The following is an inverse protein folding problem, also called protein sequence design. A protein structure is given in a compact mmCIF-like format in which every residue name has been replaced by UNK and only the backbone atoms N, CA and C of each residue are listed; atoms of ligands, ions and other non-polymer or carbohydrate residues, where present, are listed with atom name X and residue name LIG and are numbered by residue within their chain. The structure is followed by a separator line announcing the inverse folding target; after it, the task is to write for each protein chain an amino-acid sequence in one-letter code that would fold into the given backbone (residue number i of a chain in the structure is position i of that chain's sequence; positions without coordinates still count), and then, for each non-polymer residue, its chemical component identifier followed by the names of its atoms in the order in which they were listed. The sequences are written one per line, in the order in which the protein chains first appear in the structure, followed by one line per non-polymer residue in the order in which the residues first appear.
data_IF_220270634650
#
_entry.id   IF_220270634650
#
_cell.length_a   1.000
_cell.length_b   1.000
_cell.length_c   1.000
_cell.angle_alpha   90.00
_cell.angle_beta   90.00
_cell.angle_gamma   90.00
#
_symmetry.space_group_name_H-M   'P 1'
#
loop_
_entity.id
_entity.type
_entity.pdbx_description
1 polymer ?
#
# COMPACT_ATOMS: atom_id res chain seq x y z
N UNK A 1 45.24 71.24 56.33
CA UNK A 1 44.96 71.27 57.02
C UNK A 1 44.05 70.56 57.46
N UNK A 2 45.19 69.50 58.55
CA UNK A 2 44.46 69.47 60.14
C UNK A 2 43.59 68.14 60.08
N UNK A 3 43.72 66.95 60.73
CA UNK A 3 44.26 66.40 61.99
C UNK A 3 43.38 66.34 63.44
N UNK A 4 42.78 65.52 63.73
CA UNK A 4 42.39 65.19 65.11
C UNK A 4 41.88 63.41 65.36
N UNK A 5 43.06 62.97 65.52
CA UNK A 5 43.37 62.46 67.04
C UNK A 5 42.40 62.46 67.99
N UNK A 6 42.44 60.84 68.93
CA UNK A 6 42.99 60.41 69.98
C UNK A 6 42.49 58.37 69.52
N UNK A 7 43.48 57.90 70.19
CA UNK A 7 44.54 57.36 71.18
C UNK A 7 43.89 56.51 72.62
N UNK A 8 44.23 55.51 72.40
CA UNK A 8 43.52 54.60 73.59
C UNK A 8 44.37 52.89 74.08
N UNK A 9 45.46 52.89 74.22
CA UNK A 9 45.98 51.66 74.45
C UNK A 9 45.61 50.64 76.01
N UNK A 10 45.45 49.28 75.60
CA UNK A 10 45.48 48.02 76.13
C UNK A 10 46.45 47.44 76.03
N UNK A 11 47.36 46.67 76.60
CA UNK A 11 47.63 45.53 76.37
C UNK A 11 47.49 44.36 77.32
N UNK A 12 47.00 43.13 77.11
CA UNK A 12 47.47 41.75 77.35
C UNK A 12 47.83 40.76 76.38
N UNK A 13 48.78 40.33 77.23
CA UNK A 13 49.22 38.64 76.69
C UNK A 13 48.70 37.60 76.32
N UNK A 14 49.36 37.29 75.51
CA UNK A 14 50.18 36.26 74.64
C UNK A 14 50.14 34.44 75.66
N UNK A 15 50.50 33.42 74.04
CA UNK A 15 50.68 32.04 74.38
C UNK A 15 49.63 30.87 74.54
N UNK A 16 49.74 30.34 72.80
CA UNK A 16 50.03 28.77 73.09
C UNK A 16 49.08 28.06 72.18
N UNK A 17 50.13 26.93 71.08
CA UNK A 17 49.44 25.78 70.35
C UNK A 17 48.31 26.20 69.92
N UNK A 18 48.02 25.25 68.06
CA UNK A 18 48.95 24.59 67.64
C UNK A 18 48.39 24.01 66.74
N UNK A 19 48.91 23.75 65.57
CA UNK A 19 49.40 22.25 64.96
C UNK A 19 48.25 21.48 64.19
N UNK A 20 47.85 21.75 63.09
CA UNK A 20 46.48 21.22 62.76
C UNK A 20 46.09 21.77 60.73
N UNK A 21 47.56 21.19 59.93
CA UNK A 21 47.37 20.45 58.43
C UNK A 21 46.16 19.93 58.75
N UNK A 22 44.81 20.11 58.41
CA UNK A 22 43.48 19.82 57.90
C UNK A 22 44.33 19.30 56.18
N UNK A 23 43.75 18.19 56.67
CA UNK A 23 43.77 17.54 54.91
C UNK A 23 42.42 17.85 54.58
N UNK A 24 42.02 18.86 53.63
CA UNK A 24 40.69 19.15 53.25
C UNK A 24 40.56 18.08 52.85
N UNK A 25 39.73 17.15 53.26
CA UNK A 25 38.40 15.80 52.52
C UNK A 25 37.96 16.24 51.21
N UNK A 26 38.35 15.87 50.54
CA UNK A 26 37.80 16.18 49.37
C UNK A 26 35.83 15.63 49.35
N UNK A 27 35.17 17.32 49.31
CA UNK A 27 33.77 16.20 49.35
C UNK A 27 33.37 15.07 48.55
N UNK A 28 32.55 14.46 49.15
CA UNK A 28 32.27 13.23 48.68
C UNK A 28 31.88 13.01 47.27
N UNK A 29 31.72 12.26 46.17
CA UNK A 29 31.50 12.25 44.95
C UNK A 29 29.78 12.35 44.92
N UNK A 30 29.89 13.10 44.08
CA UNK A 30 28.19 13.78 43.86
C UNK A 30 27.52 12.49 43.79
N UNK A 31 26.07 12.37 44.31
CA UNK A 31 25.40 11.03 43.60
C UNK A 31 24.72 11.43 42.47
N UNK A 32 24.54 10.23 41.36
CA UNK A 32 23.95 10.87 40.00
C UNK A 32 23.27 8.95 40.06
N UNK A 33 22.44 8.86 39.10
CA UNK A 33 21.54 7.50 38.44
C UNK A 33 22.41 7.23 37.38
N UNK A 34 22.44 5.91 37.66
CA UNK A 34 23.12 5.65 35.97
C UNK A 34 21.92 4.23 35.50
N UNK A 35 22.27 4.07 34.21
CA UNK A 35 21.47 3.13 33.31
C UNK A 35 22.21 2.40 32.22
N UNK A 36 22.28 1.13 32.46
CA UNK A 36 22.84 0.56 31.23
C UNK A 36 22.40 0.76 29.96
N UNK A 37 23.12 0.33 29.01
CA UNK A 37 22.70 0.54 27.79
C UNK A 37 22.37 -0.52 27.25
N UNK A 38 20.84 -0.71 26.57
CA UNK A 38 20.77 -1.55 25.67
C UNK A 38 21.07 -1.69 24.62
N UNK A 39 20.59 -2.57 23.68
CA UNK A 39 20.26 -2.78 22.24
C UNK A 39 19.23 -3.16 21.86
N UNK A 40 18.48 -2.47 21.14
CA UNK A 40 17.01 -2.35 20.55
C UNK A 40 16.82 -2.26 19.12
N UNK A 41 15.70 -3.11 18.54
CA UNK A 41 15.47 -2.84 17.21
C UNK A 41 15.18 -1.56 17.09
N UNK A 42 15.38 -0.77 16.19
CA UNK A 42 15.20 1.06 15.84
C UNK A 42 14.44 0.11 14.28
N UNK A 43 13.53 0.63 13.81
CA UNK A 43 12.44 0.06 12.84
C UNK A 43 12.20 1.82 12.27
N UNK A 44 13.15 1.72 11.37
CA UNK A 44 12.35 3.11 10.83
C UNK A 44 11.10 3.08 10.06
N UNK A 45 10.02 3.98 10.75
CA UNK A 45 8.99 4.13 9.96
C UNK A 45 8.71 5.93 8.84
N UNK A 46 7.97 5.16 7.95
CA UNK A 46 8.20 6.68 7.52
C UNK A 46 5.82 6.67 7.15
N UNK A 47 5.46 7.96 7.33
CA UNK A 47 4.14 8.03 6.72
C UNK A 47 3.76 9.14 5.66
N UNK A 48 3.26 8.57 4.61
CA UNK A 48 2.93 9.35 3.72
C UNK A 48 1.36 8.80 3.70
N UNK A 49 0.82 10.34 3.21
CA UNK A 49 -0.84 10.62 2.52
C UNK A 49 -0.48 9.88 1.28
N UNK A 50 -1.86 8.91 0.95
CA UNK A 50 -1.63 8.38 -0.22
C UNK A 50 -3.49 8.60 -0.68
N UNK A 51 -3.79 8.46 -1.74
CA UNK A 51 -5.10 8.04 -2.47
C UNK A 51 -5.41 6.69 -2.67
N UNK A 52 -6.37 6.01 -2.36
CA UNK A 52 -7.24 4.63 -2.64
C UNK A 52 -7.66 4.85 -3.94
N UNK A 53 -7.68 4.41 -5.25
CA UNK A 53 -7.88 3.73 -6.57
C UNK A 53 -7.93 2.68 -6.96
N UNK A 54 -9.44 2.41 -7.35
CA UNK A 54 -9.75 1.17 -7.71
C UNK A 54 -8.99 0.53 -8.68
N UNK A 55 -8.98 -0.84 -8.55
CA UNK A 55 -8.06 -1.30 -9.66
C UNK A 55 -8.08 -1.53 -10.88
N UNK A 56 -9.35 -1.50 -11.17
CA UNK A 56 -10.01 -1.25 -12.32
C UNK A 56 -11.40 -0.80 -12.65
N UNK A 57 -11.44 0.72 -13.32
CA UNK A 57 -12.44 1.35 -13.60
C UNK A 57 -13.04 0.79 -15.04
N UNK A 58 -14.53 0.57 -14.86
CA UNK A 58 -14.95 0.72 -16.12
C UNK A 58 -16.08 1.33 -16.35
N UNK A 59 -16.13 2.43 -17.58
CA UNK A 59 -17.27 3.34 -17.94
C UNK A 59 -18.09 2.22 -18.85
N UNK A 60 -19.50 1.88 -18.41
CA UNK A 60 -20.59 1.50 -19.47
C UNK A 60 -20.84 2.52 -20.35
N UNK A 61 -20.92 2.28 -21.96
CA UNK A 61 -21.45 2.98 -22.63
C UNK A 61 -22.28 2.25 -24.04
N UNK A 62 -22.96 2.88 -24.22
CA UNK A 62 -23.76 1.97 -25.40
C UNK A 62 -23.08 2.62 -26.54
N UNK A 63 -23.03 1.49 -27.84
CA UNK A 63 -22.70 1.63 -28.87
C UNK A 63 -23.58 2.02 -30.04
N UNK A 64 -24.63 1.32 -29.45
CA UNK A 64 -26.02 1.89 -30.69
C UNK A 64 -27.08 2.72 -29.79
N UNK A 65 -27.42 3.78 -30.66
CA UNK A 65 -28.66 4.71 -30.18
C UNK A 65 -30.19 3.88 -30.08
N UNK A 66 -30.80 4.43 -28.70
CA UNK A 66 -32.36 3.96 -28.67
C UNK A 66 -32.27 4.02 -27.43
N UNK A 67 -33.29 3.39 -27.17
CA UNK A 67 -34.25 3.56 -25.84
C UNK A 67 -34.36 2.36 -24.81
N UNK A 68 -33.58 2.61 -23.58
CA UNK A 68 -33.47 1.75 -22.32
C UNK A 68 -34.56 0.88 -22.55
N UNK A 69 -34.67 -0.36 -22.70
CA UNK A 69 -36.09 -1.44 -22.50
C UNK A 69 -36.13 -1.48 -21.06
N UNK A 70 -34.74 -2.20 -20.35
CA UNK A 70 -34.76 -2.86 -19.21
C UNK A 70 -33.89 -2.62 -18.68
N UNK A 71 -33.48 -2.73 -16.98
CA UNK A 71 -32.30 -2.61 -16.38
C UNK A 71 -31.89 -3.74 -15.44
N UNK A 72 -31.19 -4.59 -15.42
CA UNK A 72 -30.99 -5.91 -15.20
C UNK A 72 -30.21 -5.80 -14.18
N UNK A 73 -29.75 -4.79 -13.38
CA UNK A 73 -29.20 -5.13 -11.71
C UNK A 73 -29.69 -4.24 -10.74
N UNK A 74 -29.41 -4.07 -9.95
CA UNK A 74 -29.22 -3.05 -8.38
C UNK A 74 -27.94 -2.19 -8.51
N UNK A 75 -28.09 -1.04 -8.23
CA UNK A 75 -27.46 -0.27 -8.02
C UNK A 75 -26.55 -0.37 -6.56
N UNK A 76 -25.26 -0.11 -6.67
CA UNK A 76 -24.41 -0.30 -5.50
C UNK A 76 -23.90 -2.13 -5.44
N UNK A 77 -24.55 -2.81 -6.30
CA UNK A 77 -24.33 -4.73 -6.37
C UNK A 77 -23.26 -4.37 -6.58
N UNK A 78 -22.71 -5.82 -6.70
CA UNK A 78 -21.72 -6.90 -7.48
C UNK A 78 -22.23 -7.26 -8.45
N UNK A 79 -21.78 -6.61 -9.76
CA UNK A 79 -21.68 -7.48 -10.99
C UNK A 79 -20.87 -8.39 -11.47
N UNK A 80 -21.23 -9.37 -11.72
CA UNK A 80 -20.49 -11.01 -12.98
C UNK A 80 -19.87 -10.31 -14.11
N UNK A 81 -18.84 -10.60 -14.57
CA UNK A 81 -18.24 -10.16 -15.77
C UNK A 81 -19.38 -10.86 -16.80
N UNK A 82 -19.80 -10.53 -18.23
CA UNK A 82 -20.94 -11.44 -18.85
C UNK A 82 -22.72 -11.14 -17.90
N UNK A 83 -22.56 -10.38 -17.10
CA UNK A 83 -23.92 -10.53 -16.85
C UNK A 83 -24.29 -8.82 -17.41
N UNK A 84 -25.77 -9.13 -17.75
CA UNK A 84 -26.45 -8.53 -18.66
C UNK A 84 -26.95 -7.18 -17.90
N UNK A 85 -27.07 -6.10 -18.27
CA UNK A 85 -26.73 -4.49 -17.33
C UNK A 85 -28.30 -3.80 -18.03
N UNK A 86 -28.46 -3.32 -19.05
CA UNK A 86 -29.25 -2.74 -20.26
C UNK A 86 -29.58 -3.28 -21.16
N UNK A 87 -30.59 -4.18 -21.41
CA UNK A 87 -31.34 -3.85 -22.81
C UNK A 87 -31.58 -2.52 -23.39
N UNK A 88 -31.11 -2.35 -24.17
CA UNK A 88 -32.16 -1.10 -25.54
C UNK A 88 -32.81 -1.64 -26.69
N UNK A 89 -33.99 -1.30 -26.69
CA UNK A 89 -35.33 -1.92 -27.40
C UNK A 89 -34.96 -2.43 -28.63
N UNK A 90 -35.11 -3.53 -28.81
CA UNK A 90 -33.97 -4.43 -29.77
C UNK A 90 -35.30 -4.39 -31.56
N UNK A 91 -35.91 -3.95 -31.12
CA UNK A 91 -37.26 -3.95 -32.67
C UNK A 91 -36.65 -3.46 -33.45
N UNK A 92 -36.04 -1.86 -33.56
CA UNK A 92 -35.51 -1.31 -34.90
C UNK A 92 -34.37 -2.16 -35.71
N UNK A 93 -33.77 -2.83 -34.76
CA UNK A 93 -32.57 -3.54 -34.94
C UNK A 93 -32.72 -4.78 -35.36
N UNK A 94 -33.64 -5.56 -34.91
CA UNK A 94 -34.45 -7.12 -35.46
C UNK A 94 -34.87 -6.69 -37.07
N UNK A 95 -35.69 -5.26 -37.35
CA UNK A 95 -36.20 -5.08 -38.51
C UNK A 95 -35.39 -4.64 -39.65
N UNK A 96 -33.86 -3.92 -38.96
CA UNK A 96 -33.05 -4.03 -39.91
C UNK A 96 -32.22 -5.14 -40.07
N UNK A 97 -31.59 -6.30 -39.33
CA UNK A 97 -31.63 -7.38 -39.97
C UNK A 97 -32.15 -8.19 -40.61
N UNK A 98 -33.27 -8.46 -40.51
CA UNK A 98 -34.47 -9.17 -41.08
C UNK A 98 -34.60 -8.45 -43.20
N UNK A 99 -34.41 -6.70 -42.96
CA UNK A 99 -34.34 -5.97 -44.08
C UNK A 99 -32.75 -6.62 -44.86
N UNK A 100 -31.56 -6.51 -44.07
CA UNK A 100 -30.60 -7.46 -44.72
C UNK A 100 -30.73 -8.66 -45.12
N UNK A 101 -31.25 -9.40 -44.18
CA UNK A 101 -31.73 -10.94 -45.05
C UNK A 101 -32.18 -10.73 -46.00
N UNK A 102 -33.03 -10.05 -46.21
CA UNK A 102 -34.14 -10.15 -47.76
C UNK A 102 -33.05 -9.40 -48.72
N UNK A 103 -32.09 -8.68 -48.27
CA UNK A 103 -31.35 -8.53 -49.48
C UNK A 103 -30.24 -8.91 -49.68
N UNK A 104 -29.69 -9.61 -49.28
CA UNK A 104 -28.90 -11.05 -49.14
C UNK A 104 -29.90 -12.32 -49.87
N UNK A 105 -30.92 -12.77 -49.67
CA UNK A 105 -31.56 -13.68 -50.57
C UNK A 105 -31.82 -13.19 -51.80
N UNK A 106 -31.97 -12.08 -52.08
CA UNK A 106 -32.43 -11.25 -53.69
C UNK A 106 -31.17 -11.48 -54.18
N UNK A 107 -29.35 -10.93 -53.76
CA UNK A 107 -28.79 -11.37 -54.35
C UNK A 107 -28.40 -12.53 -54.63
N UNK A 108 -28.42 -13.63 -53.35
CA UNK A 108 -28.33 -15.08 -53.90
C UNK A 108 -29.04 -15.58 -55.03
N UNK A 109 -30.22 -14.94 -54.86
CA UNK A 109 -31.13 -15.79 -56.28
C UNK A 109 -30.57 -14.61 -57.74
N UNK A 110 -30.06 -13.68 -57.57
CA UNK A 110 -29.39 -12.90 -58.47
C UNK A 110 -27.94 -14.26 -58.97
N UNK A 111 -27.36 -14.11 -57.96
CA UNK A 111 -25.92 -15.09 -58.48
C UNK A 111 -26.46 -16.75 -58.82
N UNK A 112 -27.88 -16.76 -58.19
CA UNK A 112 -27.88 -18.46 -59.09
C UNK A 112 -28.20 -18.34 -60.34
N UNK A 113 -29.17 -17.26 -60.80
CA UNK A 113 -29.12 -16.74 -62.26
C UNK A 113 -27.92 -16.70 -62.81
N UNK A 114 -26.91 -15.71 -62.90
CA UNK A 114 -25.45 -15.66 -63.25
C UNK A 114 -24.99 -16.70 -63.66
N UNK A 115 -24.77 -17.81 -62.41
CA UNK A 115 -24.00 -19.11 -62.12
C UNK A 115 -24.40 -20.14 -62.98
N UNK A 116 -26.14 -20.12 -63.46
CA UNK A 116 -26.56 -20.92 -64.48
C UNK A 116 -26.30 -20.06 -66.02
N UNK A 117 -26.01 -19.26 -65.97
CA UNK A 117 -25.62 -18.31 -67.37
C UNK A 117 -24.23 -18.81 -67.74
N UNK A 118 -23.98 -18.56 -67.01
CA UNK A 118 -22.09 -18.54 -66.94
C UNK A 118 -21.78 -19.89 -67.35
N UNK A 119 -22.24 -21.03 -66.60
CA UNK A 119 -22.49 -22.03 -66.74
C UNK A 119 -22.79 -22.86 -68.09
N UNK A 120 -23.96 -22.28 -68.62
CA UNK A 120 -24.47 -22.68 -69.77
C UNK A 120 -23.57 -22.01 -71.01
N UNK A 121 -23.00 -20.71 -70.84
CA UNK A 121 -22.24 -19.99 -71.35
C UNK A 121 -20.80 -21.11 -71.89
N UNK A 122 -19.94 -21.68 -70.61
CA UNK A 122 -19.09 -22.26 -71.10
C UNK A 122 -19.25 -23.52 -71.90
N UNK A 123 -20.67 -24.58 -72.06
CA UNK A 123 -20.90 -25.33 -72.54
C UNK A 123 -21.21 -24.89 -74.44
N UNK A 124 -21.79 -23.59 -74.23
CA UNK A 124 -21.85 -23.28 -75.81
C UNK A 124 -20.54 -22.23 -76.57
N UNK A 125 -19.83 -21.73 -75.76
CA UNK A 125 -18.49 -21.68 -76.35
C UNK A 125 -17.24 -22.28 -77.09
N UNK A 126 -17.26 -23.36 -76.24
CA UNK A 126 -16.96 -24.98 -76.64
C UNK A 126 -17.44 -25.14 -77.65
N UNK A 127 -18.79 -25.19 -78.02
CA UNK A 127 -19.69 -25.62 -79.49
C UNK A 127 -19.72 -24.69 -80.66
N UNK A 128 -19.15 -23.18 -80.04
CA UNK A 128 -18.98 -22.46 -81.39
C UNK A 128 -20.07 -21.78 -80.84
N UNK A 129 -20.93 -21.62 -80.26
CA UNK A 129 -22.45 -21.61 -80.19
C UNK A 129 -22.63 -19.61 -80.09
N UNK A 130 -21.69 -19.55 -79.19
CA UNK A 130 -21.50 -18.31 -78.69
C UNK A 130 -19.69 -17.23 -79.16
N UNK A 131 -20.32 -15.66 -78.78
CA UNK A 131 -18.26 -15.35 -79.16
C UNK A 131 -17.86 -15.76 -77.59
N UNK A 132 -16.56 -15.31 -78.18
CA UNK A 132 -15.76 -15.06 -76.66
C UNK A 132 -16.16 -13.76 -75.62
N UNK A 133 -16.82 -12.78 -76.68
CA UNK A 133 -17.12 -11.49 -75.92
C UNK A 133 -18.13 -11.92 -75.10
N UNK A 134 -19.40 -12.43 -75.99
CA UNK A 134 -20.27 -12.74 -75.08
C UNK A 134 -20.15 -13.83 -73.69
N UNK A 135 -18.89 -14.40 -73.89
CA UNK A 135 -18.54 -15.46 -72.86
C UNK A 135 -17.93 -14.60 -71.82
N UNK A 136 -16.98 -12.89 -72.23
CA UNK A 136 -16.45 -12.71 -71.36
C UNK A 136 -17.86 -11.72 -70.68
N UNK A 137 -18.57 -11.36 -71.47
CA UNK A 137 -19.93 -10.50 -70.87
C UNK A 137 -20.78 -11.71 -69.40
N UNK A 138 -20.62 -12.95 -70.01
CA UNK A 138 -21.34 -13.34 -69.08
C UNK A 138 -20.52 -14.25 -67.31
N UNK A 139 -19.10 -13.87 -67.62
CA UNK A 139 -18.03 -14.44 -66.56
C UNK A 139 -18.08 -12.95 -65.77
N UNK A 140 -18.26 -11.54 -66.36
CA UNK A 140 -18.60 -10.60 -65.48
C UNK A 140 -19.52 -10.64 -64.67
N UNK A 141 -20.91 -10.49 -65.61
CA UNK A 141 -21.85 -10.60 -65.05
C UNK A 141 -22.41 -11.74 -63.42
N UNK A 142 -21.33 -13.32 -63.66
CA UNK A 142 -20.99 -14.26 -62.49
C UNK A 142 -20.57 -13.47 -61.36
N UNK A 143 -19.50 -12.57 -62.06
CA UNK A 143 -18.08 -12.18 -60.75
C UNK A 143 -19.15 -11.15 -60.14
N UNK A 144 -19.42 -10.10 -60.64
CA UNK A 144 -20.62 -9.33 -60.49
C UNK A 144 -21.60 -9.58 -59.35
N UNK A 145 -22.09 -10.45 -59.62
CA UNK A 145 -23.42 -11.25 -58.76
C UNK A 145 -22.76 -12.18 -57.37
N UNK A 146 -21.20 -12.57 -57.73
CA UNK A 146 -20.79 -12.95 -56.50
C UNK A 146 -20.39 -12.13 -55.42
N UNK A 147 -19.88 -10.67 -56.20
CA UNK A 147 -19.34 -9.80 -55.32
C UNK A 147 -20.70 -8.90 -54.45
N UNK A 148 -21.36 -9.05 -55.34
CA UNK A 148 -22.56 -8.04 -54.62
C UNK A 148 -22.91 -9.35 -53.47
N UNK A 149 -23.29 -10.75 -53.46
CA UNK A 149 -23.40 -11.43 -52.40
C UNK A 149 -22.74 -11.23 -51.08
N UNK A 150 -21.40 -11.09 -51.80
CA UNK A 150 -20.24 -10.84 -50.83
C UNK A 150 -20.65 -9.11 -49.95
N UNK A 151 -21.18 -8.70 -50.61
CA UNK A 151 -21.03 -7.21 -50.13
C UNK A 151 -22.68 -7.36 -49.15
N UNK A 152 -23.49 -7.82 -49.48
CA UNK A 152 -25.17 -8.60 -48.78
C UNK A 152 -24.36 -9.12 -47.75
N UNK A 153 -24.06 -9.93 -47.77
CA UNK A 153 -23.80 -10.50 -46.28
C UNK A 153 -22.36 -9.97 -45.31
N UNK A 154 -22.15 -8.80 -45.93
CA UNK A 154 -21.14 -7.67 -44.61
C UNK A 154 -21.89 -7.23 -43.75
N UNK A 155 -23.41 -6.60 -44.88
CA UNK A 155 -24.59 -5.65 -44.49
C UNK A 155 -24.94 -6.34 -43.13
N UNK A 156 -25.71 -7.71 -43.42
CA UNK A 156 -26.03 -8.70 -42.54
C UNK A 156 -25.27 -8.94 -40.94
N UNK A 157 -24.23 -9.33 -41.53
CA UNK A 157 -22.99 -9.45 -40.17
C UNK A 157 -22.82 -7.91 -39.15
N UNK A 158 -22.88 -7.11 -40.21
CA UNK A 158 -22.84 -5.76 -39.72
C UNK A 158 -24.00 -5.23 -38.60
N UNK A 159 -25.05 -5.21 -39.30
CA UNK A 159 -26.97 -5.63 -38.59
C UNK A 159 -26.75 -6.42 -37.54
N UNK A 160 -26.58 -7.79 -37.18
CA UNK A 160 -26.54 -8.83 -36.56
C UNK A 160 -25.72 -8.09 -35.16
N UNK A 161 -24.55 -7.50 -35.65
CA UNK A 161 -23.44 -7.15 -34.14
C UNK A 161 -24.25 -5.44 -34.29
N UNK A 162 -25.06 -4.78 -34.56
CA UNK A 162 -25.51 -3.56 -34.43
C UNK A 162 -26.90 -4.24 -32.79
N UNK A 163 -27.20 -5.41 -33.34
CA UNK A 163 -28.53 -6.21 -32.99
C UNK A 163 -27.75 -6.44 -31.06
N UNK A 164 -26.51 -6.97 -31.35
CA UNK A 164 -25.40 -8.00 -30.15
C UNK A 164 -25.18 -6.55 -29.05
N UNK A 165 -25.45 -5.20 -29.79
CA UNK A 165 -25.10 -4.20 -29.07
C UNK A 165 -26.02 -3.68 -28.27
N UNK A 166 -27.57 -4.07 -28.64
CA UNK A 166 -28.62 -3.48 -27.75
C UNK A 166 -28.85 -4.07 -26.57
N UNK A 167 -27.92 -5.72 -26.16
CA UNK A 167 -27.66 -5.95 -24.87
C UNK A 167 -26.31 -5.60 -24.22
N UNK A 168 -26.30 -4.99 -23.27
CA UNK A 168 -24.82 -4.65 -22.73
C UNK A 168 -24.90 -4.87 -21.78
N UNK A 169 -23.68 -6.11 -21.86
CA UNK A 169 -23.08 -7.18 -20.80
C UNK A 169 -22.10 -5.92 -19.63
N UNK A 170 -21.39 -6.66 -18.53
CA UNK A 170 -20.68 -6.02 -18.03
C UNK A 170 -19.30 -6.67 -18.35
N UNK A 171 -17.82 -5.89 -18.28
CA UNK A 171 -16.67 -6.44 -19.27
C UNK A 171 -15.74 -6.92 -18.36
N UNK A 172 -16.03 -6.96 -16.72
CA UNK A 172 -15.33 -7.15 -15.63
C UNK A 172 -16.08 -7.55 -14.43
N UNK A 173 -15.98 -8.25 -13.21
CA UNK A 173 -16.81 -8.66 -12.12
C UNK A 173 -16.17 -7.02 -10.95
N UNK A 174 -17.17 -6.50 -10.76
CA UNK A 174 -17.02 -5.79 -9.77
C UNK A 174 -18.48 -4.85 -9.21
N UNK A 175 -18.13 -3.66 -8.18
CA UNK A 175 -18.96 -3.01 -7.96
C UNK A 175 -19.71 -1.92 -8.60
N UNK A 176 -21.19 -2.23 -9.27
CA UNK A 176 -21.59 -1.24 -9.99
C UNK A 176 -22.40 0.26 -9.34
N UNK A 177 -21.89 0.85 -9.71
CA UNK A 177 -22.66 2.42 -9.36
C UNK A 177 -23.91 2.66 -10.18
N UNK A 178 -24.06 4.47 -9.42
CA UNK A 178 -25.49 4.54 -9.64
C UNK A 178 -25.84 4.47 -11.21
N UNK A 179 -27.10 4.65 -12.04
CA UNK A 179 -27.20 5.33 -13.38
C UNK A 179 -28.36 6.44 -13.19
N UNK A 180 -27.78 7.22 -14.22
CA UNK A 180 -28.46 8.84 -14.33
C UNK A 180 -29.41 8.24 -15.46
N UNK A 181 -29.86 7.24 -15.54
CA UNK A 181 -30.73 7.10 -16.76
C UNK A 181 -31.90 5.08 -16.48
N UNK A 182 -32.90 5.90 -16.74
CA UNK A 182 -34.40 4.56 -16.23
C UNK A 182 -34.96 3.76 -17.69
N UNK A 183 -35.84 3.14 -17.44
CA UNK A 183 -36.46 2.48 -18.89
C UNK A 183 -37.19 3.66 -19.09
N UNK A 184 -37.23 3.61 -20.16
CA UNK A 184 -37.73 4.65 -21.84
C UNK A 184 -36.52 5.81 -21.47
N UNK A 185 -35.23 6.21 -21.46
CA UNK A 185 -33.91 6.72 -21.45
C UNK A 185 -33.63 7.20 -22.89
N UNK A 186 -33.40 7.93 -23.53
CA UNK A 186 -32.80 7.63 -24.90
C UNK A 186 -31.57 7.52 -25.08
N UNK A 187 -30.54 6.37 -24.99
CA UNK A 187 -29.00 6.82 -25.08
C UNK A 187 -28.43 6.29 -26.53
N UNK A 188 -27.24 6.56 -26.64
CA UNK A 188 -26.33 6.33 -27.75
C UNK A 188 -25.19 6.61 -27.60
N UNK A 189 -23.64 6.27 -28.22
CA UNK A 189 -22.56 6.52 -28.32
C UNK A 189 -21.76 7.72 -27.82
N UNK A 190 -22.75 8.94 -28.15
CA UNK A 190 -22.78 10.42 -27.48
C UNK A 190 -23.31 10.35 -25.91
N UNK A 191 -23.55 9.69 -25.83
CA UNK A 191 -23.75 10.36 -23.99
C UNK A 191 -23.05 10.05 -22.93
N UNK A 192 -23.50 10.56 -21.66
CA UNK A 192 -22.81 10.16 -21.03
C UNK A 192 -22.28 8.48 -20.34
N UNK A 193 -21.63 7.87 -19.51
CA UNK A 193 -21.51 6.30 -19.45
C UNK A 193 -22.96 6.13 -18.28
N UNK A 194 -23.44 4.99 -18.81
CA UNK A 194 -25.07 4.40 -18.06
C UNK A 194 -24.45 4.15 -16.73
N UNK A 195 -23.72 3.46 -16.16
CA UNK A 195 -22.97 3.07 -15.45
C UNK A 195 -21.23 2.74 -15.25
N UNK A 196 -21.16 2.99 -13.79
CA UNK A 196 -19.46 2.70 -13.81
C UNK A 196 -18.96 1.55 -12.89
N UNK A 197 -18.44 0.47 -13.04
CA UNK A 197 -18.29 -1.02 -12.46
C UNK A 197 -16.99 -0.57 -12.36
N UNK A 198 -16.82 -0.68 -10.85
CA UNK A 198 -15.00 -0.92 -10.25
C UNK A 198 -14.85 -1.86 -9.10
N UNK A 199 -13.46 -2.10 -9.55
CA UNK A 199 -12.94 -3.60 -9.15
C UNK A 199 -12.33 -2.80 -7.72
N UNK A 200 -12.56 -3.72 -6.60
CA UNK A 200 -12.51 -2.69 -5.52
C UNK A 200 -11.63 -4.15 -4.39
N UNK A 201 -11.37 -4.85 -5.10
CA UNK A 201 -10.77 -5.76 -4.75
C UNK A 201 -9.63 -6.81 -5.62
N UNK A 202 -8.80 -6.59 -5.31
CA UNK A 202 -7.72 -5.86 -4.19
C UNK A 202 -7.56 -4.30 -4.99
N UNK A 203 -7.45 -3.89 -3.72
CA UNK A 203 -7.36 -2.02 -4.37
C UNK A 203 -5.89 -1.75 -4.12
N UNK A 204 -5.91 -0.41 -4.92
CA UNK A 204 -4.61 0.24 -5.08
C UNK A 204 -4.80 1.50 -3.67
N UNK A 205 -3.74 1.92 -3.40
CA UNK A 205 -3.12 3.48 -2.76
C UNK A 205 -1.85 4.02 -3.18
N UNK A 206 -2.31 4.87 -4.36
CA UNK A 206 -1.15 5.74 -4.37
C UNK A 206 -0.60 7.36 -3.77
N UNK A 207 0.87 7.02 -3.10
CA UNK A 207 1.44 8.04 -2.45
C UNK A 207 3.01 8.35 -3.18
N UNK A 208 3.19 10.00 -2.88
CA UNK A 208 4.02 10.32 -3.10
C UNK A 208 5.34 10.27 -2.25
N UNK A 209 6.96 9.38 -2.68
CA UNK A 209 7.82 9.76 -1.84
C UNK A 209 8.70 10.24 -2.42
N UNK A 210 9.33 11.20 -1.85
CA UNK A 210 10.42 12.33 -1.79
C UNK A 210 11.75 11.65 -2.29
N UNK A 211 12.52 12.37 -3.28
CA UNK A 211 13.61 11.58 -3.80
C UNK A 211 15.08 11.47 -3.15
N UNK A 212 14.98 11.57 -2.34
CA UNK A 212 15.97 11.51 -1.12
C UNK A 212 15.94 10.08 -0.34
N UNK A 213 14.69 9.28 0.20
CA UNK A 213 14.06 8.83 0.73
C UNK A 213 14.16 7.65 -0.59
N UNK A 214 13.72 8.02 -1.86
CA UNK A 214 13.90 6.78 -2.83
C UNK A 214 15.24 6.29 -3.10
N UNK A 215 16.39 7.36 -3.02
CA UNK A 215 17.56 7.13 -3.11
C UNK A 215 18.33 6.42 -1.96
N UNK A 216 18.02 6.99 -1.06
CA UNK A 216 18.51 5.92 0.44
C UNK A 216 18.46 5.09 0.48
N UNK A 217 17.09 4.44 -0.03
CA UNK A 217 16.99 2.74 0.31
C UNK A 217 17.68 1.75 -1.02
N UNK A 218 17.57 2.84 -1.86
CA UNK A 218 18.04 2.00 -3.16
C UNK A 218 19.56 2.29 -3.12
N UNK A 219 20.40 2.70 -2.27
CA UNK A 219 21.49 2.68 -1.71
C UNK A 219 22.27 1.52 -1.19
N UNK A 220 20.98 1.32 0.20
CA UNK A 220 21.51 0.81 0.96
C UNK A 220 20.79 -0.94 0.53
N UNK A 221 19.80 -1.13 -0.70
CA UNK A 221 19.83 -2.48 -1.11
C UNK A 221 20.78 -3.04 -2.09
N UNK A 222 21.39 -1.57 -2.83
CA UNK A 222 22.68 -1.80 -3.23
C UNK A 222 24.04 -2.60 -2.62
N UNK A 223 24.14 -1.86 -1.50
CA UNK A 223 24.99 -2.37 -0.54
C UNK A 223 24.73 -3.74 -0.29
N UNK A 224 23.71 -4.03 0.07
CA UNK A 224 23.58 -5.32 0.78
C UNK A 224 23.57 -6.17 -0.34
N UNK A 225 23.12 -6.27 -1.20
CA UNK A 225 23.29 -7.05 -2.69
C UNK A 225 24.60 -6.81 -3.10
N UNK A 226 25.87 -6.48 -2.85
CA UNK A 226 27.41 -6.63 -2.72
C UNK A 226 27.57 -7.23 -1.71
N UNK A 227 27.28 -7.08 -0.21
CA UNK A 227 27.12 -8.08 0.67
C UNK A 227 27.11 -9.50 0.87
N UNK A 228 25.59 -9.78 0.50
CA UNK A 228 25.09 -11.27 -0.17
C UNK A 228 24.55 -11.36 0.83
N UNK A 229 23.87 -9.94 1.77
CA UNK A 229 22.96 -9.84 3.06
C UNK A 229 21.49 -9.77 2.07
N UNK A 230 19.95 -10.58 2.81
CA UNK A 230 18.88 -10.32 2.64
C UNK A 230 18.49 -9.15 2.07
N UNK A 231 17.16 -8.69 1.33
CA UNK A 231 16.81 -7.41 0.46
C UNK A 231 16.20 -7.06 1.77
N UNK A 232 15.98 -5.32 1.55
CA UNK A 232 15.11 -4.97 2.44
C UNK A 232 13.84 -5.21 2.75
N UNK A 233 13.12 -5.73 3.87
CA UNK A 233 11.43 -5.76 3.93
C UNK A 233 11.35 -4.91 4.36
N UNK A 234 9.90 -4.07 3.47
CA UNK A 234 9.04 -3.25 3.31
C UNK A 234 7.59 -3.83 4.36
N UNK A 235 7.23 -3.57 5.43
CA UNK A 235 5.67 -3.27 5.76
C UNK A 235 5.12 -2.44 5.39
N UNK A 236 4.40 -2.41 4.93
CA UNK A 236 3.14 -1.26 4.11
C UNK A 236 2.36 -1.50 4.77
N UNK A 237 1.04 -0.74 5.47
CA UNK A 237 0.58 -0.67 6.47
C UNK A 237 -0.58 1.06 5.59
N UNK A 238 -1.82 0.65 6.30
CA UNK A 238 -2.27 1.60 6.39
C UNK A 238 -3.38 1.85 7.48
N UNK A 239 -2.79 3.14 8.43
CA UNK A 239 -3.23 3.76 9.67
C UNK A 239 -4.73 4.28 9.28
N UNK A 240 -5.58 4.32 10.10
CA UNK A 240 -6.85 4.37 9.92
C UNK A 240 -6.82 6.21 10.99
N UNK A 241 -8.31 6.52 11.00
CA UNK A 241 -8.17 7.47 11.48
C UNK A 241 -8.48 7.48 12.95
N UNK A 242 -8.75 6.14 13.43
CA UNK A 242 -8.81 5.67 14.80
C UNK A 242 -7.24 5.30 16.00
N UNK A 243 -6.73 5.42 14.36
CA UNK A 243 -4.77 5.32 14.90
C UNK A 243 -4.79 3.79 15.13
N UNK A 244 -5.94 2.91 14.70
CA UNK A 244 -5.58 1.18 14.17
C UNK A 244 -5.43 0.83 13.14
N UNK A 245 -4.42 -0.08 12.26
CA UNK A 245 -4.00 -0.28 11.61
C UNK A 245 -5.35 -1.29 10.51
N UNK A 246 -5.45 -0.93 9.45
CA UNK A 246 -6.13 -1.95 8.13
C UNK A 246 -5.53 -3.20 8.65
N UNK A 247 -6.58 -4.08 8.86
CA UNK A 247 -6.20 -5.51 9.30
C UNK A 247 -4.93 -6.24 7.84
N UNK A 248 -5.07 -5.81 6.69
CA UNK A 248 -4.00 -6.37 5.51
C UNK A 248 -3.16 -5.67 5.59
N UNK A 249 -2.03 -6.11 5.13
CA UNK A 249 -0.58 -5.61 5.05
C UNK A 249 -0.73 -5.22 3.23
N UNK A 250 -0.04 -3.87 2.33
CA UNK A 250 -0.16 -3.97 1.26
C UNK A 250 1.52 -4.40 0.77
N UNK A 251 1.54 -4.41 -0.70
CA UNK A 251 2.41 -4.50 -1.55
C UNK A 251 3.02 -3.59 -2.15
N UNK A 252 4.30 -2.97 -2.39
CA UNK A 252 4.41 -1.90 -3.32
C UNK A 252 4.50 -3.06 -4.62
N UNK A 253 3.61 -2.53 -5.86
CA UNK A 253 3.66 -2.52 -6.94
C UNK A 253 4.18 -1.87 -8.11
N UNK A 254 4.28 -0.99 -7.94
CA UNK A 254 5.05 0.42 -8.77
C UNK A 254 5.49 1.25 -8.23
N UNK A 255 6.31 1.85 -8.78
CA UNK A 255 7.38 2.72 -7.96
C UNK A 255 7.69 3.72 -9.65
N UNK A 256 7.21 5.30 -10.02
CA UNK A 256 7.02 5.91 -10.93
C UNK A 256 8.87 5.91 -11.34
N UNK A 257 8.87 6.00 -12.58
CA UNK A 257 10.24 6.00 -13.25
C UNK A 257 10.38 7.54 -13.28
N UNK A 258 9.69 8.53 -13.39
CA UNK A 258 9.75 9.92 -13.05
C UNK A 258 9.58 10.59 -11.49
N UNK A 259 10.37 11.31 -11.75
CA UNK A 259 10.53 12.58 -10.56
C UNK A 259 9.46 13.44 -10.98
N UNK A 260 8.26 14.22 -9.91
CA UNK A 260 7.44 15.02 -10.27
C UNK A 260 8.76 16.86 -10.05
N UNK A 261 8.83 17.33 -10.81
CA UNK A 261 9.88 18.17 -10.38
C UNK A 261 9.39 19.41 -9.97
N UNK A 262 7.88 19.63 -10.13
CA UNK A 262 7.29 21.03 -8.67
C UNK A 262 7.62 20.26 -7.31
N UNK A 263 7.55 18.98 -7.12
CA UNK A 263 7.11 18.59 -5.23
C UNK A 263 8.42 17.63 -5.02
N UNK A 264 9.26 17.60 -5.97
CA UNK A 264 10.88 16.16 -5.79
C UNK A 264 10.26 14.98 -5.47
N UNK A 265 9.47 14.04 -5.78
CA UNK A 265 8.68 13.37 -5.12
C UNK A 265 8.63 12.58 -6.32
N UNK A 266 8.43 11.11 -5.93
CA UNK A 266 8.20 10.05 -6.88
C UNK A 266 6.92 9.35 -6.79
N UNK A 267 6.06 8.89 -7.52
CA UNK A 267 4.78 8.43 -6.96
C UNK A 267 5.07 6.62 -7.09
N UNK A 268 4.39 6.48 -5.40
CA UNK A 268 3.93 4.94 -5.14
C UNK A 268 2.95 3.98 -5.11
N UNK A 269 3.11 3.28 -6.27
CA UNK A 269 1.45 2.56 -5.72
C UNK A 269 1.86 0.97 -4.82
N UNK A 270 1.25 1.28 -3.89
CA UNK A 270 0.88 -0.11 -3.17
C UNK A 270 -0.24 -0.91 -3.40
N UNK A 271 -0.27 -2.17 -3.48
CA UNK A 271 -1.50 -3.01 -3.59
C UNK A 271 -1.82 -3.74 -2.10
N UNK A 272 -3.58 -3.57 -1.80
CA UNK A 272 -4.10 -4.05 -0.88
C UNK A 272 -5.21 -4.71 -1.06
N UNK A 273 -5.25 -6.16 -0.20
CA UNK A 273 -6.39 -6.69 -0.14
C UNK A 273 -7.67 -6.30 0.36
N UNK A 274 -8.40 -6.08 -0.35
CA UNK A 274 -10.00 -5.69 0.14
C UNK A 274 -11.10 -6.26 0.24
N UNK A 275 -10.98 -7.43 0.89
CA UNK A 275 -12.37 -8.18 0.67
C UNK A 275 -13.41 -7.86 1.34
N UNK A 276 -13.06 -7.08 2.66
CA UNK A 276 -14.58 -6.56 3.05
C UNK A 276 -14.85 -5.01 2.48
N UNK A 277 -14.51 -4.66 1.65
CA UNK A 277 -15.01 -3.15 0.99
C UNK A 277 -14.42 -2.19 1.55
N UNK A 278 -14.03 -2.31 2.88
CA UNK A 278 -13.72 -0.74 3.56
C UNK A 278 -13.01 0.06 3.66
N UNK A 279 -12.14 -0.03 2.15
CA UNK A 279 -11.38 1.08 1.78
C UNK A 279 -12.51 1.43 -0.01
N UNK A 280 -12.60 2.69 0.36
CA UNK A 280 -13.30 3.14 -0.51
C UNK A 280 -12.43 4.10 -1.90
N UNK A 281 -12.48 3.63 -3.42
CA UNK A 281 -11.76 4.47 -4.07
C UNK A 281 -12.19 6.17 -4.18
N UNK A 282 -11.32 7.19 -3.68
CA UNK A 282 -10.97 8.39 -3.76
C UNK A 282 -10.79 8.85 -2.36
N UNK A 283 -10.80 7.58 -1.02
CA UNK A 283 -10.32 8.07 -0.25
C UNK A 283 -9.01 8.06 0.14
N UNK A 284 -8.97 8.74 1.21
CA UNK A 284 -7.77 9.55 1.81
C UNK A 284 -7.15 8.48 2.81
N UNK A 285 -5.98 7.85 2.43
CA UNK A 285 -5.35 6.52 3.51
C UNK A 285 -3.83 7.18 3.88
N UNK A 286 -3.45 6.85 5.13
CA UNK A 286 -2.46 7.22 5.56
C UNK A 286 -1.50 6.12 5.80
N UNK A 287 -0.50 5.94 4.47
CA UNK A 287 0.18 4.91 4.51
C UNK A 287 1.64 4.68 5.47
N UNK A 288 1.65 4.14 6.23
CA UNK A 288 2.91 3.82 7.07
C UNK A 288 4.09 2.84 6.51
N UNK A 289 5.00 3.23 5.97
CA UNK A 289 6.09 2.23 5.93
C UNK A 289 6.99 2.41 6.72
N UNK A 290 7.53 0.75 7.11
CA UNK A 290 8.59 -0.08 8.12
C UNK A 290 9.49 -0.55 6.79
N UNK A 291 10.82 -0.19 7.30
CA UNK A 291 12.05 -0.95 6.51
C UNK A 291 12.63 -1.38 7.68
N UNK A 292 12.78 -2.64 7.12
CA UNK A 292 13.29 -3.72 8.32
C UNK A 292 14.70 -3.81 7.56
N UNK A 293 16.06 -3.38 7.70
CA UNK A 293 17.25 -3.88 7.72
C UNK A 293 18.38 -5.08 7.70
N UNK A 294 17.52 -6.01 8.57
CA UNK A 294 17.96 -7.22 9.10
C UNK A 294 19.00 -6.48 10.94
N UNK A 295 19.70 -7.05 11.28
CA UNK A 295 20.85 -6.97 12.33
C UNK A 295 21.60 -5.76 12.63
N UNK A 296 21.50 -5.11 11.19
CA UNK A 296 21.82 -3.37 11.56
C UNK A 296 20.38 -2.74 12.11
N UNK A 297 19.29 -3.11 12.00
CA UNK A 297 18.58 -2.50 12.92
C UNK A 297 18.74 -1.91 14.45
N UNK A 298 19.79 -3.11 14.78
CA UNK A 298 19.70 -3.27 16.21
C UNK A 298 20.81 -2.04 16.49
N UNK A 299 20.79 -1.11 17.67
CA UNK A 299 21.35 -0.14 18.03
C UNK A 299 21.15 0.29 19.72
N UNK A 300 22.02 0.64 19.89
CA UNK A 300 22.52 1.22 21.13
C UNK A 300 21.57 2.18 21.32
N UNK A 301 20.53 2.44 22.46
CA UNK A 301 19.48 3.05 22.81
C UNK A 301 19.71 3.85 24.20
N UNK A 302 19.99 5.41 24.18
CA UNK A 302 20.16 5.67 25.21
C UNK A 302 18.91 6.89 25.88
N UNK A 303 18.72 7.06 26.52
CA UNK A 303 17.63 7.99 27.16
C UNK A 303 18.06 9.45 26.77
N UNK A 304 16.85 10.09 26.61
CA UNK A 304 16.72 11.73 26.18
C UNK A 304 17.49 12.21 27.22
N UNK A 305 17.18 12.11 28.16
CA UNK A 305 17.54 12.56 29.86
C UNK A 305 18.90 13.02 30.21
N UNK A 306 19.86 11.85 29.51
CA UNK A 306 21.47 11.69 29.46
C UNK A 306 22.27 12.28 28.55
N UNK A 307 21.33 12.65 27.38
CA UNK A 307 22.01 13.72 26.32
C UNK A 307 22.36 14.59 26.77
N UNK A 308 23.79 15.77 26.48
CA UNK A 308 23.78 16.46 26.90
C UNK A 308 23.93 17.03 25.72
N UNK A 309 24.63 18.76 25.10
CA UNK A 309 25.23 19.60 23.91
C UNK A 309 25.54 20.38 24.39
N UNK A 310 26.54 20.65 24.12
CA UNK A 310 27.46 21.81 23.54
C UNK A 310 28.21 22.37 22.29
N UNK A 311 29.11 23.28 22.16
CA UNK A 311 29.75 23.84 21.10
C UNK A 311 30.40 22.81 19.71
N UNK A 312 30.57 21.71 20.59
CA UNK A 312 31.19 20.13 19.85
C UNK A 312 30.18 19.46 19.21
N UNK A 313 29.34 19.51 19.81
CA UNK A 313 27.78 18.28 19.60
C UNK A 313 27.76 17.99 20.87
N UNK A 314 26.94 16.51 20.60
CA UNK A 314 25.75 15.82 21.68
C UNK A 314 26.76 15.03 22.23
N UNK A 315 27.41 14.92 23.42
CA UNK A 315 27.61 13.85 24.50
C UNK A 315 26.84 13.38 25.66
N UNK A 316 27.23 12.59 26.40
CA UNK A 316 26.70 11.86 27.24
C UNK A 316 27.95 11.66 28.03
N UNK A 317 27.62 11.51 29.24
CA UNK A 317 28.55 10.98 30.37
C UNK A 317 28.54 8.96 30.95
N UNK A 318 29.56 8.67 30.30
CA UNK A 318 29.38 7.03 30.61
C UNK A 318 30.44 6.75 31.68
N UNK A 319 29.95 6.01 32.39
CA UNK A 319 30.95 5.74 33.67
C UNK A 319 32.19 4.85 33.37
N UNK A 320 33.32 5.22 33.43
CA UNK A 320 34.43 4.43 33.62
C UNK A 320 34.70 3.65 34.50
N UNK A 321 36.13 3.19 34.38
CA UNK A 321 36.46 2.32 35.73
C UNK A 321 36.78 3.19 36.63
N UNK A 322 36.83 2.46 38.01
CA UNK A 322 36.72 3.69 39.14
C UNK A 322 35.27 4.62 39.39
N UNK A 323 34.37 4.69 38.74
CA UNK A 323 33.26 5.53 39.07
C UNK A 323 33.52 6.70 38.57
N UNK A 324 34.46 7.06 37.51
CA UNK A 324 34.82 8.47 36.40
C UNK A 324 33.92 8.49 35.89
N UNK A 325 33.52 10.01 35.64
CA UNK A 325 32.34 10.28 34.77
C UNK A 325 33.12 10.48 33.74
N UNK A 326 33.40 10.05 32.03
CA UNK A 326 34.06 10.18 30.97
C UNK A 326 32.71 10.51 29.91
N UNK A 327 33.22 12.13 29.14
CA UNK A 327 32.60 12.54 28.40
C UNK A 327 32.66 11.78 27.38
N UNK A 328 31.80 11.28 26.38
CA UNK A 328 31.88 11.07 25.32
C UNK A 328 30.77 11.55 24.32
N UNK A 329 31.28 11.91 23.28
CA UNK A 329 30.49 12.54 22.05
C UNK A 329 29.51 11.54 20.77
N UNK A 330 28.48 11.63 20.68
CA UNK A 330 27.60 10.98 20.00
C UNK A 330 27.37 11.27 18.52
N UNK A 331 27.35 10.33 17.77
CA UNK A 331 26.23 10.56 16.50
C UNK A 331 25.09 9.91 16.94
N UNK A 332 23.31 11.04 17.00
CA UNK A 332 22.58 10.20 17.18
C UNK A 332 21.47 9.89 15.89
N UNK A 333 21.25 8.93 15.96
CA UNK A 333 19.91 8.30 15.05
C UNK A 333 18.76 8.95 15.08
N UNK A 334 17.59 8.11 15.02
CA UNK A 334 16.49 7.66 14.95
C UNK A 334 16.12 8.29 16.39
N UNK A 335 15.03 8.64 17.00
CA UNK A 335 14.21 8.84 18.32
C UNK A 335 13.39 7.76 18.26
N UNK A 336 13.38 6.88 19.75
CA UNK A 336 12.01 6.12 19.78
C UNK A 336 11.57 6.20 20.94
N UNK A 337 10.41 6.59 21.52
CA UNK A 337 9.92 7.26 22.44
C UNK A 337 10.31 7.96 23.53
N UNK A 338 10.91 7.64 24.77
CA UNK A 338 11.95 8.42 25.35
C UNK A 338 13.14 7.97 25.09
N UNK A 339 13.28 6.99 24.34
CA UNK A 339 15.00 7.04 23.49
C UNK A 339 14.94 7.37 22.43
N UNK A 340 16.83 8.01 22.51
CA UNK A 340 17.49 7.82 21.22
C UNK A 340 18.27 6.58 21.03
N UNK A 341 18.06 6.37 19.62
CA UNK A 341 19.05 5.52 19.28
C UNK A 341 20.54 6.29 18.58
N UNK A 342 21.69 5.52 18.74
CA UNK A 342 22.93 5.88 18.68
C UNK A 342 23.81 5.93 17.62
N UNK A 343 24.23 5.76 16.43
CA UNK A 343 24.89 5.66 15.42
C UNK A 343 26.10 4.84 15.49
N UNK A 344 27.05 6.10 16.37
CA UNK A 344 28.37 6.00 16.70
C UNK A 344 28.48 6.88 18.34
N UNK A 345 29.66 5.93 19.17
CA UNK A 345 29.69 7.01 20.22
C UNK A 345 29.87 6.16 21.29
N UNK A 346 28.92 4.93 21.26
CA UNK A 346 28.40 4.33 22.43
C UNK A 346 28.13 3.04 22.74
N UNK A 347 28.42 1.60 23.35
CA UNK A 347 28.52 0.65 22.71
C UNK A 347 27.17 -0.25 23.99
N UNK A 348 26.09 -1.61 23.78
CA UNK A 348 25.54 -2.28 24.43
C UNK A 348 26.53 -2.35 25.36
N UNK A 349 25.84 -2.23 27.00
CA UNK A 349 26.56 -2.91 28.55
C UNK A 349 26.99 -1.77 28.83
N UNK A 350 27.52 -0.14 28.22
CA UNK A 350 28.13 0.29 28.68
C UNK A 350 26.72 1.42 29.69
N UNK A 351 27.30 1.81 30.87
CA UNK A 351 26.54 2.55 31.96
C UNK A 351 26.46 3.87 31.52
N UNK A 352 25.59 4.76 31.09
CA UNK A 352 25.29 6.09 31.26
C UNK A 352 24.36 7.08 32.18
N UNK A 353 25.18 8.41 32.83
CA UNK A 353 24.50 8.88 33.19
C UNK A 353 23.81 9.72 32.88
N UNK A 354 22.55 9.52 33.52
CA UNK A 354 20.65 9.83 33.55
C UNK A 354 20.15 10.69 33.72
N UNK A 355 20.81 11.10 35.48
CA UNK A 355 20.29 12.09 36.24
C UNK A 355 21.16 12.85 36.58
N UNK A 356 21.11 13.71 37.21
CA UNK A 356 22.50 14.76 38.25
C UNK A 356 23.32 15.24 37.33
N UNK A 357 23.23 15.35 36.22
CA UNK A 357 24.55 15.75 35.15
C UNK A 357 24.38 17.44 35.64
N UNK A 358 24.59 17.92 36.03
CA UNK A 358 24.68 19.59 36.60
C UNK A 358 25.71 19.42 37.54
N UNK A 359 25.49 18.26 38.17
CA UNK A 359 27.19 18.27 39.44
C UNK A 359 28.21 16.85 38.87
N UNK A 360 28.12 16.62 37.34
CA UNK A 360 28.70 15.93 37.00
C UNK A 360 29.82 16.93 36.82
N UNK A 361 31.16 16.62 36.47
CA UNK A 361 32.05 17.21 36.14
C UNK A 361 33.43 15.72 35.75
N UNK A 362 33.58 16.16 34.23
CA UNK A 362 34.08 15.48 33.37
C UNK A 362 36.00 15.36 34.14
N UNK A 363 35.90 13.81 33.74
CA UNK A 363 37.00 12.97 34.55
C UNK A 363 37.45 13.45 36.26
N UNK A 364 36.18 13.35 36.56
CA UNK A 364 35.92 13.15 38.11
C UNK A 364 35.11 11.91 38.90
N UNK A 365 35.40 11.26 40.14
CA UNK A 365 34.56 10.14 40.77
C UNK A 365 32.93 10.74 40.86
N UNK A 366 32.38 9.99 40.56
CA UNK A 366 30.64 10.07 41.03
C UNK A 366 30.16 9.16 41.72
N UNK A 367 29.36 8.88 42.25
CA UNK A 367 28.40 7.90 43.51
C UNK A 367 27.40 7.32 42.53
N UNK A 368 27.52 6.07 41.60
CA UNK A 368 26.52 5.84 40.60
C UNK A 368 25.39 5.25 41.52
N UNK A 369 24.11 5.48 41.31
CA UNK A 369 22.80 5.39 42.18
C UNK A 369 21.85 4.23 40.96
N UNK A 370 20.98 3.46 40.76
CA UNK A 370 20.48 2.68 40.28
C UNK A 370 19.21 3.80 40.05
N UNK A 371 18.92 4.04 38.82
CA UNK A 371 17.37 4.88 38.45
C UNK A 371 16.14 4.16 38.89
N UNK A 372 15.12 4.67 39.69
CA UNK A 372 13.67 3.93 40.04
C UNK A 372 13.26 4.07 38.41
N UNK A 373 13.52 4.50 37.46
CA UNK A 373 12.48 4.92 35.89
C UNK A 373 13.27 3.91 34.89
N UNK A 374 13.28 2.70 34.33
CA UNK A 374 14.15 1.89 33.24
C UNK A 374 13.18 2.44 32.27
N UNK A 375 13.69 3.50 31.31
CA UNK A 375 12.70 3.87 30.19
C UNK A 375 12.72 2.58 29.23
N UNK A 376 13.55 1.47 28.74
CA UNK A 376 13.48 0.76 28.36
C UNK A 376 12.00 -0.26 28.23
N UNK A 377 11.79 -0.14 29.55
CA UNK A 377 10.33 -1.27 29.72
C UNK A 377 9.28 -1.09 28.95
N UNK A 378 9.24 0.49 28.31
CA UNK A 378 7.99 1.00 27.46
C UNK A 378 8.17 0.92 25.97
N UNK A 379 9.27 0.52 25.86
CA UNK A 379 9.62 0.30 24.36
C UNK A 379 9.69 -1.06 23.71
N UNK A 380 9.01 -1.84 24.28
CA UNK A 380 8.61 -3.54 23.65
C UNK A 380 7.09 -3.63 23.11
N UNK A 381 7.27 -3.21 21.75
CA UNK A 381 5.82 -3.46 20.98
C UNK A 381 5.10 -4.81 21.57
N UNK A 382 3.69 -4.72 21.65
CA UNK A 382 3.11 -5.73 22.38
C UNK A 382 3.22 -6.95 21.10
N UNK A 383 3.36 -7.94 21.44
CA UNK A 383 3.62 -9.16 21.25
C UNK A 383 2.63 -9.64 20.11
N UNK A 384 2.13 -9.93 18.70
CA UNK A 384 1.26 -10.32 18.50
C UNK A 384 0.65 -11.40 19.23
N UNK A 385 -0.41 -11.65 19.63
CA UNK A 385 -0.91 -12.97 20.57
C UNK A 385 -0.53 -14.03 19.49
N UNK A 386 0.18 -15.36 20.09
CA UNK A 386 0.61 -16.24 19.70
C UNK A 386 -0.63 -17.01 19.27
N UNK A 387 -1.14 -17.16 18.20
CA UNK A 387 -2.09 -18.93 18.15
C UNK A 387 -1.70 -19.61 18.89
N UNK A 388 -3.00 -20.25 19.40
CA UNK A 388 -3.06 -21.70 20.16
C UNK A 388 -1.86 -21.37 21.61
N UNK A 389 -2.64 -20.97 22.65
CA UNK A 389 -2.84 -21.72 24.01
C UNK A 389 -3.76 -21.22 24.93
N UNK A 390 -5.04 -22.09 25.19
CA UNK A 390 -6.07 -22.09 25.93
C UNK A 390 -7.65 -22.29 25.85
N UNK A 391 -7.55 -23.71 25.18
CA UNK A 391 -9.06 -23.94 25.60
C UNK A 391 -9.03 -25.53 25.17
N UNK A 392 -8.48 -26.17 26.09
CA UNK A 392 -8.20 -27.96 26.40
C UNK A 392 -7.46 -28.34 27.71
N UNK A 393 -8.72 -28.16 28.38
CA UNK A 393 -8.54 -28.72 29.90
C UNK A 393 -10.13 -28.03 30.47
N UNK A 394 -11.06 -28.83 31.11
CA UNK A 394 -11.47 -30.04 31.46
C UNK A 394 -12.39 -30.20 31.66
N UNK A 395 -13.22 -31.24 31.10
CA UNK A 395 -14.81 -31.64 31.85
C UNK A 395 -14.69 -33.42 31.38
N UNK A 396 -13.92 -34.13 32.22
CA UNK A 396 -14.19 -35.35 32.78
C UNK A 396 -14.59 -35.63 33.93
N UNK A 397 -16.08 -35.52 34.26
CA UNK A 397 -16.67 -36.76 35.08
C UNK A 397 -18.20 -36.06 35.24
N UNK A 398 -19.13 -37.14 34.63
CA UNK A 398 -20.48 -37.00 35.78
C UNK A 398 -21.86 -37.45 34.64
N UNK A 399 -22.27 -38.55 33.69
CA UNK A 399 -23.17 -39.45 33.87
C UNK A 399 -22.96 -40.94 33.80
N UNK A 400 -22.70 -41.78 34.80
CA UNK A 400 -23.13 -43.00 34.44
C UNK A 400 -24.92 -43.33 34.99
N UNK A 401 -25.74 -43.17 34.27
CA UNK A 401 -26.56 -44.37 34.40
C UNK A 401 -27.42 -44.67 33.23
N UNK A 402 -27.40 -45.90 32.75
CA UNK A 402 -28.97 -46.78 32.41
C UNK A 402 -29.17 -46.36 30.84
N UNK A 403 -29.63 -47.41 29.88
CA UNK A 403 -30.64 -48.65 29.97
C UNK A 403 -29.49 -49.23 29.06
N UNK A 404 -30.12 -50.44 29.33
CA UNK A 404 -29.81 -51.82 28.86
C UNK A 404 -30.63 -52.13 27.96
N UNK A 405 -30.27 -52.97 27.06
CA UNK A 405 -30.69 -53.55 25.27
C UNK A 405 -29.96 -54.34 24.49
N UNK A 406 -29.04 -54.64 24.04
CA UNK A 406 -29.13 -55.96 23.96
C UNK A 406 -29.70 -56.36 22.73
N UNK A 407 -29.54 -57.76 21.62
CA UNK A 407 -29.95 -57.62 20.63
C UNK A 407 -29.79 -57.09 19.29
N UNK A 408 -29.34 -57.72 18.07
CA UNK A 408 -28.96 -58.94 17.81
C UNK A 408 -28.29 -59.31 16.22
N UNK A 409 -27.55 -60.31 16.01
CA UNK A 409 -26.34 -60.76 14.97
C UNK A 409 -27.33 -60.38 13.66
N UNK A 410 -26.55 -60.31 13.03
CA UNK A 410 -26.67 -60.83 11.14
C UNK A 410 -27.62 -60.09 10.32
N UNK A 411 -27.14 -59.46 9.00
CA UNK A 411 -26.97 -59.83 7.49
C UNK A 411 -26.01 -59.06 6.79
#
# INVERSE_FOLDING_TARGET
MARFFLFGVLLVSLVSCGGGKGEEQAPPPPPVEVLTVREQPVIPRFEYVGRVEATDEYKVRPRVEGYIQSRHFTEGDTVQKGQLLFEIDPKPFIAALENQRANLSQAQSALRVAERNYRRGLQLVDQGAISQVQMDELTGTFEEAQSQVQAMRANVDKAELDLSYTEIYAPLTGLIGRTDYTEGSLVGPATDPLATIVKMDPIYVLFEVPEDRLYSVRVAEGQRRQEGLAPVQLDVRIEQPDGTFYPYRGVIVFVDNQIDPNTGSVAVRARFPNPQQLLVQGQYARVSIRVFTGEEAIKPLVPQSAVMEDMQGRYVYVLGEGNVAQKRYLELGQREGELWAVEDGIKAGETVIVNGLQRVVADKPVTPQNTPRNPYDQAVPPEPPSPDQNGMSDDADGERRRDTGEFDDSK
#
